data_IF_524863872582
#
_entry.id   IF_524863872582
#
_cell.length_a   1.000
_cell.length_b   1.000
_cell.length_c   1.000
_cell.angle_alpha   90.00
_cell.angle_beta   90.00
_cell.angle_gamma   90.00
#
_symmetry.space_group_name_H-M   'P 1'
#
loop_
_entity.id
_entity.type
_entity.pdbx_description
1 polymer ?
#
# COMPACT_ATOMS: atom_id res chain seq x y z
N UNK A 1 -11.21 -9.57 -22.28
CA UNK A 1 -12.36 -9.31 -22.92
C UNK A 1 -12.47 -8.49 -23.98
N UNK A 2 -12.78 -8.46 -25.42
CA UNK A 2 -12.28 -7.53 -26.38
C UNK A 2 -13.51 -6.53 -26.15
N UNK A 3 -15.01 -7.11 -26.00
CA UNK A 3 -15.91 -6.46 -25.66
C UNK A 3 -16.13 -5.53 -23.86
N UNK A 4 -15.40 -5.65 -23.16
CA UNK A 4 -15.50 -5.33 -22.14
C UNK A 4 -15.13 -3.89 -22.18
N UNK A 5 -14.57 -3.25 -22.37
CA UNK A 5 -14.26 -1.51 -22.79
C UNK A 5 -15.82 -1.26 -23.51
N UNK A 6 -16.31 -1.54 -24.46
CA UNK A 6 -17.46 -0.64 -24.83
C UNK A 6 -18.57 -0.77 -24.17
N UNK A 7 -18.71 -2.30 -23.23
CA UNK A 7 -19.64 -2.25 -22.39
C UNK A 7 -19.67 -1.83 -21.11
N UNK A 8 -18.56 -1.55 -20.40
CA UNK A 8 -18.12 -0.67 -19.54
C UNK A 8 -18.36 1.00 -19.78
N UNK A 9 -18.08 1.23 -21.15
CA UNK A 9 -18.20 2.15 -21.82
C UNK A 9 -19.75 2.92 -21.39
N UNK A 10 -20.54 2.11 -22.11
CA UNK A 10 -22.10 1.87 -22.27
C UNK A 10 -22.90 2.54 -21.16
N UNK A 11 -22.06 1.69 -19.62
CA UNK A 11 -22.92 2.26 -18.21
C UNK A 11 -22.26 2.84 -17.70
N UNK A 12 -20.76 3.69 -17.94
CA UNK A 12 -20.19 4.87 -17.55
C UNK A 12 -20.88 6.14 -18.02
N UNK A 13 -21.14 6.38 -19.60
CA UNK A 13 -22.02 7.46 -19.93
C UNK A 13 -23.11 7.27 -19.76
N UNK A 14 -23.77 6.75 -18.81
CA UNK A 14 -25.18 6.87 -17.74
C UNK A 14 -24.94 7.54 -16.21
N UNK A 15 -23.45 7.61 -16.18
CA UNK A 15 -23.25 8.24 -14.82
C UNK A 15 -22.80 9.66 -14.93
N UNK A 16 -23.42 10.38 -15.58
CA UNK A 16 -23.39 12.03 -16.05
C UNK A 16 -24.12 13.29 -14.95
N UNK A 17 -23.69 14.02 -15.28
CA UNK A 17 -24.20 15.61 -15.09
C UNK A 17 -25.54 16.11 -15.95
N UNK A 18 -26.33 16.40 -15.58
CA UNK A 18 -27.94 16.88 -16.52
C UNK A 18 -28.07 18.79 -15.75
N UNK A 19 -29.00 19.19 -16.39
CA UNK A 19 -29.39 20.24 -15.94
C UNK A 19 -30.00 20.12 -14.75
N UNK A 20 -30.79 18.85 -14.49
CA UNK A 20 -32.01 18.44 -13.47
C UNK A 20 -31.25 17.95 -12.07
N UNK A 21 -30.17 17.63 -12.16
CA UNK A 21 -29.27 16.91 -11.52
C UNK A 21 -27.82 16.07 -11.79
N UNK A 22 -27.15 15.15 -10.75
CA UNK A 22 -26.05 14.65 -11.25
C UNK A 22 -26.11 12.88 -10.27
N UNK A 23 -25.34 12.34 -11.03
CA UNK A 23 -24.77 11.03 -10.28
C UNK A 23 -23.67 10.83 -9.82
N UNK A 24 -23.11 10.83 -8.72
CA UNK A 24 -22.54 10.03 -8.21
C UNK A 24 -22.26 8.85 -8.05
N UNK A 25 -21.08 7.85 -8.65
CA UNK A 25 -20.89 6.84 -8.33
C UNK A 25 -19.82 6.52 -7.28
N UNK A 26 -19.84 5.09 -6.54
CA UNK A 26 -18.74 4.71 -6.03
C UNK A 26 -18.83 3.19 -6.37
N UNK A 27 -17.64 2.84 -6.96
CA UNK A 27 -17.23 1.41 -7.71
C UNK A 27 -15.84 0.69 -6.88
N UNK A 28 -16.19 -0.55 -6.10
CA UNK A 28 -15.50 -1.25 -5.95
C UNK A 28 -14.89 -2.19 -6.87
N UNK A 29 -13.58 -1.79 -7.75
CA UNK A 29 -12.87 -2.92 -8.23
C UNK A 29 -11.94 -3.59 -7.77
N UNK A 30 -12.13 -4.93 -7.60
CA UNK A 30 -11.05 -5.90 -7.42
C UNK A 30 -10.02 -6.27 -8.26
N UNK A 31 -8.59 -5.95 -8.10
CA UNK A 31 -7.33 -6.10 -9.30
C UNK A 31 -6.60 -7.14 -8.31
N UNK A 32 -6.94 -8.57 -9.52
CA UNK A 32 -6.22 -9.67 -9.20
C UNK A 32 -4.39 -9.70 -8.94
N UNK A 33 -3.97 -10.47 -8.12
CA UNK A 33 -2.79 -10.21 -8.00
C UNK A 33 -2.65 -8.98 -7.69
N UNK A 34 -2.90 -7.61 -7.48
CA UNK A 34 -2.65 -6.40 -7.08
C UNK A 34 -2.03 -5.90 -8.07
N UNK A 35 -1.68 -6.84 -9.53
CA UNK A 35 -1.71 -6.00 -10.83
C UNK A 35 -2.53 -4.75 -11.39
N UNK A 36 -2.61 -3.73 -11.12
CA UNK A 36 -3.40 -2.38 -11.65
C UNK A 36 -2.96 -2.36 -12.88
N UNK A 37 -2.27 -3.41 -13.74
CA UNK A 37 -2.01 -3.14 -15.01
C UNK A 37 -2.71 -4.09 -16.15
N UNK A 38 -3.43 -5.34 -15.24
CA UNK A 38 -4.15 -6.34 -15.75
C UNK A 38 -5.11 -5.67 -16.96
N UNK A 39 -5.57 -6.27 -17.66
CA UNK A 39 -6.81 -5.25 -18.82
C UNK A 39 -8.11 -5.18 -18.37
N UNK A 40 -8.68 -5.81 -17.66
CA UNK A 40 -9.65 -5.62 -17.11
C UNK A 40 -9.58 -4.61 -16.24
N UNK A 41 -9.18 -4.42 -14.85
CA UNK A 41 -8.78 -2.94 -13.60
C UNK A 41 -9.11 -1.75 -14.83
N UNK A 42 -7.59 -1.88 -15.82
CA UNK A 42 -7.60 -1.07 -16.74
C UNK A 42 -8.30 -0.09 -17.75
N UNK A 43 -9.11 -1.10 -18.05
CA UNK A 43 -10.31 -0.65 -18.83
C UNK A 43 -11.14 0.36 -17.98
N UNK A 44 -11.51 -0.08 -16.53
CA UNK A 44 -12.75 0.17 -15.71
C UNK A 44 -11.73 1.59 -15.23
N UNK A 45 -10.34 1.41 -15.54
CA UNK A 45 -10.26 3.17 -14.44
C UNK A 45 -10.14 4.26 -15.29
N UNK A 46 -9.97 3.74 -16.33
CA UNK A 46 -10.08 4.63 -17.77
C UNK A 46 -10.86 5.59 -18.12
N UNK A 47 -12.12 4.86 -17.24
CA UNK A 47 -13.26 5.95 -17.02
C UNK A 47 -13.91 6.43 -16.13
N UNK A 48 -12.94 6.36 -14.82
CA UNK A 48 -13.47 6.68 -14.00
C UNK A 48 -12.61 8.01 -13.42
N UNK A 49 -13.25 9.08 -13.06
CA UNK A 49 -12.71 10.42 -13.06
C UNK A 49 -11.65 10.57 -11.17
N UNK A 50 -11.41 9.86 -10.43
CA UNK A 50 -10.92 9.71 -9.31
C UNK A 50 -10.73 8.20 -9.23
N UNK A 51 -9.65 7.50 -8.40
CA UNK A 51 -9.44 6.15 -8.37
C UNK A 51 -8.55 6.42 -6.40
N UNK A 52 -8.84 5.67 -5.67
CA UNK A 52 -8.25 5.53 -4.26
C UNK A 52 -7.93 4.23 -4.36
N UNK A 53 -6.59 3.91 -4.94
CA UNK A 53 -5.74 2.52 -4.67
C UNK A 53 -5.73 2.15 -2.94
N UNK A 54 -5.62 0.90 -2.63
CA UNK A 54 -5.62 0.50 -1.50
C UNK A 54 -4.28 -0.41 -1.61
N UNK A 55 -3.51 -0.43 -0.93
CA UNK A 55 -2.63 -1.14 -0.57
C UNK A 55 -1.69 -1.75 0.37
N UNK A 56 -1.65 -3.35 0.58
CA UNK A 56 -1.20 -4.38 1.40
C UNK A 56 0.02 -3.70 1.91
N UNK A 57 1.14 -3.05 1.34
CA UNK A 57 2.44 -3.09 2.00
C UNK A 57 2.13 -1.64 2.81
N UNK A 58 1.17 -1.05 3.05
CA UNK A 58 0.56 0.22 3.45
C UNK A 58 0.01 -0.36 4.79
N UNK A 59 -1.04 -1.20 4.27
CA UNK A 59 -1.48 -1.96 5.35
C UNK A 59 -0.74 -2.91 6.64
N UNK A 60 0.38 -3.63 6.18
CA UNK A 60 1.72 -4.33 6.88
C UNK A 60 2.13 -3.44 7.48
N UNK A 61 2.31 -1.64 7.42
CA UNK A 61 2.78 -1.19 8.11
C UNK A 61 2.14 -0.64 9.22
N UNK A 62 0.50 -1.02 9.41
CA UNK A 62 0.06 -0.82 10.65
C UNK A 62 -0.88 1.04 10.09
N UNK A 63 -0.91 1.14 8.63
CA UNK A 63 -0.99 2.11 8.52
C UNK A 63 -2.90 2.41 7.71
N UNK A 64 -4.02 2.81 8.47
CA UNK A 64 -5.17 2.76 7.86
C UNK A 64 -6.09 4.17 7.82
N UNK A 65 -6.85 4.26 6.94
CA UNK A 65 -6.90 3.51 5.61
C UNK A 65 -5.85 3.37 4.96
N UNK A 66 -5.64 2.21 4.40
CA UNK A 66 -4.23 1.70 3.56
C UNK A 66 -3.93 2.56 2.77
N UNK A 67 -4.44 3.28 2.14
CA UNK A 67 -4.71 4.11 0.69
C UNK A 67 -3.33 4.63 0.35
N UNK A 68 -2.95 4.29 -0.83
CA UNK A 68 -1.44 4.74 -1.54
C UNK A 68 -1.65 5.90 -1.81
N UNK A 69 -0.87 6.56 -1.79
CA UNK A 69 -1.18 8.77 -2.54
C UNK A 69 -0.16 8.67 -3.44
N UNK A 70 0.58 7.68 -4.24
CA UNK A 70 1.30 7.69 -5.37
C UNK A 70 0.41 7.09 -6.24
N UNK A 71 -0.50 6.40 -6.11
CA UNK A 71 -1.27 5.37 -7.00
C UNK A 71 -2.46 5.64 -7.16
N UNK A 72 -3.29 6.46 -6.15
CA UNK A 72 -4.47 7.60 -6.04
C UNK A 72 -4.28 8.66 -7.16
N UNK A 73 -5.50 8.62 -7.45
CA UNK A 73 -5.55 9.66 -8.93
C UNK A 73 -6.79 10.64 -8.32
N UNK A 74 -6.84 11.73 -9.16
CA UNK A 74 -8.24 12.30 -9.14
C UNK A 74 -8.12 13.93 -10.50
N UNK A 75 -9.08 13.98 -11.32
CA UNK A 75 -9.24 14.85 -12.52
C UNK A 75 -9.56 16.00 -11.23
N UNK A 76 -10.49 16.06 -10.72
CA UNK A 76 -10.53 17.39 -9.62
C UNK A 76 -9.58 17.96 -9.39
N UNK A 77 -8.25 17.47 -8.77
CA UNK A 77 -7.49 18.13 -8.39
C UNK A 77 -6.40 18.85 -9.36
N UNK A 78 -7.26 20.21 -9.33
CA UNK A 78 -6.60 21.09 -10.27
C UNK A 78 -7.08 22.46 -9.30
N UNK A 79 -5.91 23.62 -9.30
CA UNK A 79 -5.90 24.78 -8.85
C UNK A 79 -7.28 25.44 -8.72
N UNK A 80 -7.48 25.69 -10.27
CA UNK A 80 -8.96 26.19 -10.91
C UNK A 80 -10.34 25.45 -9.98
N UNK A 81 -10.35 24.16 -9.38
CA UNK A 81 -11.25 23.22 -8.86
C UNK A 81 -11.36 24.05 -7.03
N UNK A 82 -10.03 23.00 -6.69
CA UNK A 82 -9.77 22.90 -5.51
C UNK A 82 -9.18 24.35 -4.84
N UNK A 83 -8.46 24.98 -5.52
CA UNK A 83 -8.10 26.05 -5.34
C UNK A 83 -6.70 26.11 -5.23
N UNK A 84 -5.44 26.90 -5.11
CA UNK A 84 -4.23 26.83 -5.55
C UNK A 84 -3.33 26.24 -3.97
N UNK A 85 -3.74 26.51 -2.48
CA UNK A 85 -3.26 26.12 -1.78
C UNK A 85 -3.63 24.81 -1.21
N UNK A 86 -4.84 23.82 -1.91
CA UNK A 86 -4.87 22.23 -1.94
C UNK A 86 -4.03 21.80 -2.70
N UNK A 87 -3.75 22.17 -4.03
CA UNK A 87 -2.97 21.70 -5.36
C UNK A 87 -1.79 21.86 -4.89
N UNK A 88 -1.21 23.00 -4.36
CA UNK A 88 0.29 22.75 -4.15
C UNK A 88 0.44 22.36 -2.80
N UNK A 89 -0.31 21.97 -1.53
CA UNK A 89 -0.28 21.03 -0.59
C UNK A 89 0.05 19.71 -0.85
N UNK A 90 -1.01 19.22 -1.54
CA UNK A 90 -1.30 17.78 -2.01
C UNK A 90 -0.14 17.21 -3.24
N UNK A 91 0.38 18.62 -3.70
CA UNK A 91 1.76 17.76 -5.03
C UNK A 91 3.05 17.90 -4.46
N UNK A 92 3.09 19.11 -3.09
CA UNK A 92 3.82 18.67 -2.17
C UNK A 92 4.72 17.47 -1.41
N UNK A 93 3.24 17.19 -0.70
CA UNK A 93 2.75 15.71 0.21
C UNK A 93 3.68 14.13 -1.25
N UNK A 94 2.82 14.26 -2.38
CA UNK A 94 3.45 13.57 -3.16
C UNK A 94 4.71 13.70 -3.91
N UNK A 95 5.22 14.45 -4.04
CA UNK A 95 6.83 14.66 -4.43
C UNK A 95 7.82 14.35 -3.11
N UNK A 96 7.19 14.93 -1.65
CA UNK A 96 7.98 14.14 -0.60
C UNK A 96 7.77 12.62 -0.74
N UNK A 97 6.49 12.16 -0.51
CA UNK A 97 7.05 10.61 -0.50
C UNK A 97 7.37 9.82 -1.75
N UNK A 98 6.97 10.83 -2.73
CA UNK A 98 8.35 9.87 -4.04
C UNK A 98 9.40 10.25 -3.99
N UNK A 99 10.25 11.07 -3.64
CA UNK A 99 11.63 11.34 -3.11
C UNK A 99 11.70 10.05 -2.08
N UNK A 100 11.03 9.64 -0.73
CA UNK A 100 11.30 8.76 0.00
C UNK A 100 11.13 7.15 -0.76
N UNK A 101 10.25 7.09 -1.19
CA UNK A 101 10.55 5.79 -2.18
C UNK A 101 11.29 5.45 -2.67
N UNK A 102 12.09 6.62 -3.14
CA UNK A 102 13.39 6.65 -4.19
C UNK A 102 14.70 6.37 -2.94
N UNK A 103 14.30 6.85 -2.14
CA UNK A 103 15.82 6.69 -1.05
C UNK A 103 15.38 5.63 -0.36
N UNK A 104 14.41 4.48 -0.16
CA UNK A 104 14.06 3.66 0.51
C UNK A 104 15.11 1.86 0.19
N UNK A 105 15.77 2.03 -0.92
CA UNK A 105 16.44 0.96 -1.76
C UNK A 105 17.60 1.48 -0.98
N UNK A 106 18.32 2.90 -1.07
CA UNK A 106 19.66 3.11 -0.50
C UNK A 106 19.59 3.15 1.35
N UNK A 107 18.76 3.56 1.89
CA UNK A 107 18.15 3.46 2.96
C UNK A 107 18.87 2.05 3.95
N UNK A 108 18.27 1.04 2.76
CA UNK A 108 18.22 -0.44 3.51
C UNK A 108 19.31 -0.72 2.89
N UNK A 109 20.33 -0.57 2.23
CA UNK A 109 21.29 -0.81 1.25
C UNK A 109 22.86 0.04 2.25
N UNK A 110 22.51 1.49 2.45
CA UNK A 110 23.80 1.94 3.45
C UNK A 110 23.36 2.65 4.68
N UNK A 111 21.92 2.41 4.97
CA UNK A 111 21.70 3.52 6.61
C UNK A 111 21.30 5.06 6.32
N UNK A 112 20.44 5.09 6.93
CA UNK A 112 19.92 6.79 6.85
C UNK A 112 21.20 7.49 7.47
N UNK A 113 22.48 6.91 7.84
CA UNK A 113 23.44 7.86 8.14
C UNK A 113 24.47 8.33 6.85
N UNK A 114 23.99 7.82 5.94
CA UNK A 114 24.74 8.39 4.67
C UNK A 114 24.35 9.11 3.32
N UNK A 115 22.62 9.47 3.95
CA UNK A 115 22.52 10.67 3.71
C UNK A 115 22.42 11.65 3.00
N UNK A 116 22.62 12.83 2.64
CA UNK A 116 22.80 13.92 2.94
C UNK A 116 21.47 14.67 3.97
N UNK A 117 22.26 15.76 4.61
CA UNK A 117 21.23 16.57 5.52
C UNK A 117 19.92 17.21 4.59
N UNK A 118 20.00 17.25 3.88
CA UNK A 118 18.49 17.56 2.71
C UNK A 118 18.04 16.61 2.86
N UNK A 119 18.43 15.32 2.36
CA UNK A 119 17.79 13.85 2.26
C UNK A 119 17.15 13.86 3.73
N UNK A 120 17.94 13.54 4.47
CA UNK A 120 17.57 13.11 5.73
C UNK A 120 16.25 13.84 6.43
N UNK A 121 16.34 14.93 6.22
CA UNK A 121 15.17 16.11 6.53
C UNK A 121 14.07 15.72 5.63
N UNK A 122 14.31 14.96 4.57
CA UNK A 122 12.99 14.47 3.89
C UNK A 122 12.71 13.72 3.93
N UNK A 123 13.11 12.71 4.46
CA UNK A 123 12.89 11.32 4.95
C UNK A 123 12.35 11.56 6.45
N UNK A 124 12.72 12.37 7.45
CA UNK A 124 12.24 12.60 8.62
C UNK A 124 10.73 13.14 8.53
N UNK A 125 10.66 13.81 7.31
CA UNK A 125 8.86 14.69 7.00
C UNK A 125 8.48 13.60 6.27
N UNK A 126 8.57 13.00 5.76
CA UNK A 126 7.92 12.23 4.61
C UNK A 126 7.47 10.44 5.53
N UNK A 127 8.26 10.39 6.80
CA UNK A 127 7.69 9.41 7.66
C UNK A 127 6.43 10.66 8.86
N UNK A 128 6.70 11.35 8.87
CA UNK A 128 5.98 12.06 9.49
C UNK A 128 4.33 12.00 9.23
N UNK A 129 4.53 12.46 7.59
CA UNK A 129 3.39 12.58 6.63
C UNK A 129 2.98 11.01 6.06
N UNK A 130 3.72 10.29 6.18
CA UNK A 130 3.03 8.74 6.25
C UNK A 130 2.12 8.46 7.44
N UNK A 131 2.76 8.95 9.14
CA UNK A 131 2.09 7.95 10.09
C UNK A 131 0.60 9.41 10.10
N UNK A 132 0.64 10.67 9.81
CA UNK A 132 -0.07 11.30 9.55
C UNK A 132 -1.07 11.29 8.66
N UNK A 133 -0.86 10.32 7.52
CA UNK A 133 -1.71 9.56 6.58
C UNK A 133 -3.13 8.58 6.98
N UNK A 134 -2.70 7.93 8.72
CA UNK A 134 -3.33 7.05 9.23
C UNK A 134 -4.70 8.00 9.88
N UNK A 135 -5.47 7.43 9.80
CA UNK A 135 -6.72 8.36 10.36
C UNK A 135 -7.56 7.44 11.20
N UNK A 136 -7.99 8.00 12.58
CA UNK A 136 -8.56 6.51 13.00
C UNK A 136 -10.02 7.25 12.86
N UNK A 137 -10.61 5.82 12.16
CA UNK A 137 -12.05 6.28 11.30
C UNK A 137 -13.19 5.35 12.24
N UNK A 138 -14.41 5.72 11.90
CA UNK A 138 -15.42 5.09 13.00
C UNK A 138 -15.81 3.43 12.68
N UNK A 139 -15.38 3.06 11.45
CA UNK A 139 -15.79 1.35 10.72
C UNK A 139 -14.68 0.72 11.61
N UNK A 140 -13.42 1.37 11.92
CA UNK A 140 -12.33 0.41 12.43
C UNK A 140 -11.85 0.46 14.14
N UNK A 141 -13.59 1.25 14.88
CA UNK A 141 -12.92 1.84 16.42
C UNK A 141 -12.96 0.33 16.74
N UNK A 142 -13.60 -0.85 16.49
CA UNK A 142 -13.80 -2.15 17.14
C UNK A 142 -12.44 -3.10 17.11
N UNK A 143 -11.59 -2.37 16.31
CA UNK A 143 -10.70 -3.10 16.08
C UNK A 143 -9.31 -2.48 16.77
N UNK A 144 -9.44 -1.01 16.41
CA UNK A 144 -8.31 -0.42 16.90
C UNK A 144 -8.24 0.18 18.33
N UNK A 145 -9.75 0.21 18.79
CA UNK A 145 -9.91 0.53 20.13
C UNK A 145 -9.79 2.33 20.09
N UNK A 146 -9.83 2.98 19.26
CA UNK A 146 -9.61 4.46 19.55
C UNK A 146 -10.75 4.87 18.30
N UNK A 147 -11.11 6.07 18.94
CA UNK A 147 -12.99 6.60 18.53
C UNK A 147 -12.72 7.63 17.63
N UNK A 148 -13.40 6.75 16.37
CA UNK A 148 -12.96 7.32 15.01
C UNK A 148 -13.24 9.27 15.10
N UNK A 149 -12.76 10.32 14.15
CA UNK A 149 -12.37 11.13 14.12
C UNK A 149 -12.94 11.61 12.47
N UNK A 150 -13.78 12.65 12.47
CA UNK A 150 -14.11 12.88 11.02
C UNK A 150 -13.59 14.23 11.18
N UNK A 151 -12.50 14.63 9.94
CA UNK A 151 -11.56 15.85 9.68
C UNK A 151 -11.64 16.55 8.80
N UNK A 152 -12.44 17.74 9.00
CA UNK A 152 -12.69 18.71 7.45
C UNK A 152 -11.68 19.11 6.49
N UNK A 153 -11.69 18.98 5.19
CA UNK A 153 -10.53 18.97 4.76
C UNK A 153 -10.00 20.04 5.01
N UNK A 154 -10.39 21.36 5.22
CA UNK A 154 -9.11 22.22 5.20
C UNK A 154 -8.57 22.46 6.57
N UNK A 155 -8.99 21.29 7.62
CA UNK A 155 -8.00 21.06 9.07
C UNK A 155 -6.79 20.00 8.18
N UNK A 156 -7.25 18.98 7.15
CA UNK A 156 -6.46 17.96 6.42
C UNK A 156 -5.15 18.96 6.16
N UNK A 157 -5.53 20.14 5.21
CA UNK A 157 -4.36 20.71 4.23
C UNK A 157 -3.96 21.43 5.13
N UNK A 158 -4.33 22.56 6.63
CA UNK A 158 -3.64 23.16 7.40
C UNK A 158 -2.34 21.97 7.72
N UNK A 159 -2.69 20.94 8.19
CA UNK A 159 -1.92 19.76 8.92
C UNK A 159 -0.55 19.29 8.12
N UNK A 160 -0.63 19.03 6.84
CA UNK A 160 -0.46 18.50 6.08
C UNK A 160 1.14 19.81 5.42
N UNK A 161 0.19 21.20 5.55
CA UNK A 161 1.15 22.22 4.86
C UNK A 161 2.01 22.61 6.11
N UNK A 162 1.49 22.32 7.13
CA UNK A 162 2.66 22.72 8.61
C UNK A 162 3.53 22.09 8.52
N UNK A 163 3.40 20.44 8.70
CA UNK A 163 4.70 19.17 8.28
C UNK A 163 5.46 19.67 7.40
N UNK A 164 5.32 20.16 6.17
CA UNK A 164 6.17 20.25 5.03
C UNK A 164 6.69 21.17 5.35
N UNK A 165 6.03 22.49 5.97
CA UNK A 165 7.04 23.99 5.89
C UNK A 165 7.88 23.39 7.42
N UNK A 166 7.73 22.63 8.19
CA UNK A 166 8.65 21.83 9.33
C UNK A 166 8.28 22.66 10.71
N UNK A 167 7.26 23.07 10.82
CA UNK A 167 7.00 23.21 12.10
C UNK A 167 7.17 22.32 13.12
N UNK A 168 6.89 21.00 12.78
CA UNK A 168 7.20 20.21 13.98
C UNK A 168 8.16 19.13 13.38
N UNK A 169 9.50 19.69 13.26
CA UNK A 169 10.18 18.58 12.91
C UNK A 169 10.52 18.08 14.17
N UNK A 170 10.71 18.78 14.70
CA UNK A 170 10.83 18.48 16.47
C UNK A 170 10.43 17.30 17.53
N UNK A 171 9.20 16.93 17.19
CA UNK A 171 8.16 16.10 17.42
C UNK A 171 8.62 14.35 17.00
N UNK A 172 8.60 13.73 17.57
CA UNK A 172 8.47 12.35 17.26
C UNK A 172 7.38 11.91 16.05
N UNK A 173 8.16 11.10 14.92
CA UNK A 173 7.05 10.14 13.91
C UNK A 173 6.06 9.38 15.00
N UNK A 174 6.18 8.80 15.69
CA UNK A 174 5.04 7.98 16.28
C UNK A 174 3.97 9.20 16.70
N UNK A 175 4.01 10.54 17.20
CA UNK A 175 3.20 11.27 17.63
C UNK A 175 2.19 11.64 16.71
N UNK A 176 2.07 11.13 15.52
CA UNK A 176 1.15 11.52 14.24
C UNK A 176 0.63 10.37 14.10
N UNK A 177 0.63 9.31 14.06
CA UNK A 177 -0.02 8.39 13.90
C UNK A 177 -1.55 8.01 14.61
N UNK A 178 -2.26 7.81 14.04
CA UNK A 178 -3.80 7.38 14.50
C UNK A 178 -4.01 8.90 14.64
N UNK A 179 -3.91 10.12 13.84
CA UNK A 179 -4.65 11.25 14.74
C UNK A 179 -5.26 11.56 13.53
N UNK A 180 -6.67 12.65 14.59
CA UNK A 180 -7.12 13.42 13.53
C UNK A 180 -7.08 14.49 12.99
N UNK A 181 -6.92 15.43 13.68
CA UNK A 181 -6.10 16.83 13.17
C UNK A 181 -4.59 17.04 13.84
N UNK A 182 -3.64 18.39 13.47
CA UNK A 182 -2.53 18.71 13.41
C UNK A 182 -2.74 19.04 15.46
N UNK A 183 -3.64 19.66 15.40
CA UNK A 183 -3.97 19.98 16.79
C UNK A 183 -4.03 18.70 18.22
N UNK A 184 -4.08 17.65 17.44
CA UNK A 184 -4.40 16.87 18.42
C UNK A 184 -3.03 16.08 18.67
N UNK A 185 -2.05 16.14 17.18
CA UNK A 185 -0.55 16.19 17.82
C UNK A 185 0.17 16.48 18.40
N UNK A 186 0.06 17.90 18.48
CA UNK A 186 0.70 19.09 19.28
C UNK A 186 0.19 18.38 20.92
N UNK A 187 -1.22 17.99 20.76
CA UNK A 187 -1.97 18.23 22.77
C UNK A 187 -1.29 16.81 23.15
N UNK A 188 -1.01 15.73 22.35
CA UNK A 188 -0.60 14.45 22.96
C UNK A 188 1.21 14.50 23.04
N UNK A 189 1.60 15.15 22.14
CA UNK A 189 2.93 15.24 22.06
C UNK A 189 3.59 16.25 23.53
N UNK A 190 2.70 17.09 23.84
CA UNK A 190 2.59 18.22 24.76
C UNK A 190 1.84 17.90 25.97
N UNK A 191 1.05 17.00 26.18
CA UNK A 191 0.94 16.31 27.42
C UNK A 191 1.32 15.39 28.06
N UNK A 192 2.81 14.97 27.36
CA UNK A 192 3.38 13.84 28.23
C UNK A 192 4.34 14.39 29.22
N UNK A 193 4.38 15.13 30.02
CA UNK A 193 4.35 15.48 31.30
C UNK A 193 4.00 14.97 32.83
N UNK A 194 2.87 14.79 32.06
CA UNK A 194 1.92 14.61 33.54
C UNK A 194 1.07 13.19 33.16
N UNK A 195 1.79 11.81 33.29
CA UNK A 195 1.41 10.37 33.41
C UNK A 195 2.76 9.24 32.77
N UNK A 196 3.57 9.44 33.53
CA UNK A 196 4.29 8.31 33.79
C UNK A 196 3.87 7.39 34.03
N UNK A 197 3.67 6.21 33.54
CA UNK A 197 3.13 4.82 33.64
C UNK A 197 4.05 4.30 32.07
N UNK A 198 5.40 3.49 33.17
CA UNK A 198 6.13 2.86 32.48
C UNK A 198 6.00 1.65 32.13
N UNK A 199 5.48 0.97 31.13
CA UNK A 199 4.91 -0.23 30.73
C UNK A 199 6.16 -0.67 30.02
N UNK A 200 7.79 -0.70 30.07
CA UNK A 200 8.49 -1.36 29.56
C UNK A 200 8.50 -2.87 28.91
N UNK A 201 7.75 -3.54 27.98
CA UNK A 201 8.14 -4.58 27.42
C UNK A 201 9.22 -5.11 27.18
N UNK A 202 10.08 -5.04 27.61
CA UNK A 202 11.54 -5.86 27.41
C UNK A 202 11.11 -7.26 26.87
N UNK A 203 11.28 -7.06 25.67
CA UNK A 203 11.41 -8.38 24.68
C UNK A 203 13.08 -9.06 24.81
N UNK A 204 13.16 -9.90 25.51
CA UNK A 204 14.59 -10.14 26.69
C UNK A 204 14.55 -11.27 25.07
N UNK A 205 15.28 -11.22 24.33
CA UNK A 205 16.41 -12.16 23.33
C UNK A 205 17.20 -13.13 23.98
N UNK A 206 16.42 -13.40 25.25
CA UNK A 206 17.98 -14.65 25.81
C UNK A 206 17.87 -15.59 24.81
N UNK A 207 19.40 -15.42 24.78
CA UNK A 207 20.35 -16.93 24.06
C UNK A 207 20.53 -17.61 25.31
N UNK A 208 19.44 -18.98 25.38
CA UNK A 208 19.43 -20.20 26.15
C UNK A 208 20.24 -21.19 25.69
N UNK A 209 21.03 -21.27 25.40
CA UNK A 209 21.87 -22.88 25.39
C UNK A 209 21.71 -23.32 27.06
N UNK A 210 21.00 -24.52 27.03
CA UNK A 210 21.19 -25.56 27.92
C UNK A 210 21.15 -26.77 27.73
N UNK A 211 22.21 -27.81 27.65
CA UNK A 211 22.40 -29.23 27.04
C UNK A 211 21.46 -29.75 28.07
N UNK A 212 21.44 -30.94 27.79
CA UNK A 212 20.50 -31.86 28.45
C UNK A 212 21.16 -33.02 29.39
N UNK A 213 21.35 -32.86 31.24
CA UNK A 213 21.68 -33.59 32.14
C UNK A 213 20.47 -34.86 32.39
N UNK A 214 20.81 -36.12 32.23
CA UNK A 214 19.96 -37.07 32.40
C UNK A 214 19.99 -37.44 34.04
N UNK A 215 19.14 -37.88 34.71
CA UNK A 215 18.87 -39.22 35.63
C UNK A 215 17.26 -39.14 36.13
N UNK A 216 16.36 -40.34 35.48
CA UNK A 216 17.05 -41.47 36.55
C UNK A 216 15.80 -41.34 37.56
N UNK A 217 14.89 -42.84 37.14
CA UNK A 217 13.88 -43.69 38.23
C UNK A 217 12.53 -43.22 38.14
N UNK A 218 11.76 -44.10 37.91
CA UNK A 218 11.51 -45.26 38.56
C UNK A 218 9.80 -45.38 38.44
N UNK A 219 9.20 -46.90 37.79
CA UNK A 219 8.07 -47.58 38.30
C UNK A 219 6.73 -46.49 38.01
N UNK A 220 5.86 -47.49 37.10
CA UNK A 220 4.77 -48.61 37.37
C UNK A 220 3.64 -48.65 36.56
N UNK A 221 3.65 -49.70 35.75
CA UNK A 221 2.47 -50.43 35.46
C UNK A 221 1.00 -49.98 34.87
N UNK A 222 0.74 -50.44 34.28
CA UNK A 222 -1.08 -51.07 33.57
C UNK A 222 -1.56 -50.88 32.49
N UNK A 223 -1.73 -52.07 31.80
CA UNK A 223 -2.86 -52.74 30.98
C UNK A 223 -3.57 -51.33 29.80
N UNK A 224 -3.66 -51.85 28.89
CA UNK A 224 -4.37 -53.21 28.49
C UNK A 224 -4.65 -53.13 26.64
N UNK A 225 -4.45 -53.87 25.94
CA UNK A 225 -5.16 -54.32 24.76
C UNK A 225 -6.36 -53.65 23.94
N UNK A 226 -5.76 -53.39 22.45
CA UNK A 226 -6.41 -54.12 21.66
C UNK A 226 -6.39 -53.75 20.26
N UNK A 227 -5.44 -54.10 19.27
CA UNK A 227 -5.76 -54.82 18.20
C UNK A 227 -7.09 -54.20 16.83
N UNK A 228 -6.20 -54.32 15.62
CA UNK A 228 -6.48 -54.68 14.55
C UNK A 228 -6.35 -53.72 13.43
N UNK A 229 -5.27 -54.11 12.55
CA UNK A 229 -4.95 -54.97 11.44
C UNK A 229 -5.98 -54.26 10.24
N UNK A 230 -5.23 -54.77 9.01
CA UNK A 230 -6.12 -54.48 7.72
C UNK A 230 -4.57 -53.27 7.26
N UNK A 231 -3.68 -53.90 6.54
CA UNK A 231 -3.62 -54.62 4.94
C UNK A 231 -3.87 -54.33 4.04
N UNK A 232 -3.59 -53.86 2.67
CA UNK A 232 -3.43 -54.56 1.01
C UNK A 232 -3.18 -52.98 0.36
N UNK A 233 -1.89 -52.38 -0.09
CA UNK A 233 -1.78 -53.41 -1.24
C UNK A 233 -1.99 -52.64 -2.60
N UNK A 234 -0.99 -52.53 -2.94
CA UNK A 234 -0.68 -52.65 -4.79
C UNK A 234 -1.62 -52.12 -6.00
N UNK A 235 -0.10 -51.53 -6.47
CA UNK A 235 -0.47 -51.72 -8.04
C UNK A 235 -0.15 -50.17 -9.01
N UNK A 236 0.31 -50.26 -9.61
CA UNK A 236 1.23 -50.41 -10.64
C UNK A 236 1.85 -49.28 -11.64
N UNK A 237 2.48 -49.33 -11.80
CA UNK A 237 3.34 -48.36 -13.15
C UNK A 237 2.64 -48.13 -14.06
N UNK A 238 3.04 -47.36 -14.89
CA UNK A 238 3.63 -46.96 -16.34
C UNK A 238 4.08 -46.18 -17.08
N UNK A 239 5.32 -46.32 -17.50
CA UNK A 239 6.19 -45.57 -18.31
C UNK A 239 5.29 -45.14 -19.51
N UNK A 240 5.33 -43.91 -20.59
CA UNK A 240 5.58 -43.65 -21.76
C UNK A 240 6.03 -42.89 -22.09
N UNK A 241 7.39 -42.53 -22.63
CA UNK A 241 8.16 -41.49 -23.59
C UNK A 241 7.51 -41.75 -24.51
N UNK A 242 8.07 -40.07 -25.47
CA UNK A 242 7.24 -39.84 -26.77
C UNK A 242 8.51 -38.34 -27.09
N UNK A 243 9.46 -38.81 -28.17
CA UNK A 243 9.65 -37.79 -28.94
C UNK A 243 8.89 -37.71 -30.11
N UNK A 244 8.98 -36.35 -30.13
CA UNK A 244 9.11 -36.24 -32.02
C UNK A 244 9.72 -35.04 -32.07
N UNK A 245 11.15 -34.54 -32.91
CA UNK A 245 11.21 -33.34 -33.53
C UNK A 245 10.49 -32.88 -34.49
N UNK A 246 10.82 -31.59 -35.19
CA UNK A 246 10.03 -31.13 -36.67
C UNK A 246 10.76 -30.16 -36.46
N UNK A 247 12.03 -29.46 -36.97
CA UNK A 247 12.14 -28.11 -37.74
C UNK A 247 11.26 -28.00 -38.69
N UNK A 248 11.63 -26.70 -39.10
CA UNK A 248 11.50 -26.39 -40.64
C UNK A 248 12.31 -24.31 -40.53
N UNK A 249 13.34 -24.36 -40.95
CA UNK A 249 13.81 -23.22 -41.71
C UNK A 249 12.43 -22.41 -42.81
N UNK A 250 12.48 -21.21 -42.93
CA UNK A 250 12.48 -20.56 -44.33
C UNK A 250 12.56 -18.95 -43.72
N UNK A 251 13.71 -18.44 -44.41
CA UNK A 251 14.50 -17.54 -45.20
C UNK A 251 13.50 -16.30 -45.97
N UNK A 252 13.50 -14.97 -46.01
CA UNK A 252 12.89 -14.63 -47.58
C UNK A 252 12.96 -12.76 -46.57
N UNK A 253 13.75 -12.44 -47.00
CA UNK A 253 14.46 -11.01 -48.03
C UNK A 253 13.60 -10.51 -48.59
N UNK A 254 13.55 -9.19 -48.64
CA UNK A 254 13.22 -8.27 -49.66
C UNK A 254 12.55 -6.76 -48.75
N UNK A 255 13.47 -5.83 -49.00
CA UNK A 255 13.51 -4.93 -50.21
C UNK A 255 12.77 -3.22 -50.15
N UNK A 256 13.33 -2.57 -49.90
CA UNK A 256 13.21 -1.10 -50.01
C UNK A 256 12.23 -0.63 -50.74
N UNK A 257 12.10 0.84 -50.71
CA UNK A 257 11.87 2.22 -51.41
C UNK A 257 10.98 3.25 -50.39
N UNK A 258 11.81 4.37 -50.23
CA UNK A 258 12.48 5.09 -50.71
C UNK A 258 11.10 5.95 -51.24
N UNK A 259 11.28 7.65 -51.18
CA UNK A 259 10.56 8.72 -51.74
C UNK A 259 9.69 9.47 -51.17
N UNK A 260 9.35 10.26 -50.24
CA UNK A 260 9.70 11.57 -51.01
C UNK A 260 8.78 12.71 -51.47
N UNK A 261 8.37 14.07 -51.06
CA UNK A 261 7.12 14.50 -51.33
C UNK A 261 7.19 15.68 -50.01
N UNK A 262 7.86 17.36 -50.49
CA UNK A 262 7.44 18.67 -50.07
C UNK A 262 6.37 18.66 -50.16
N UNK A 263 5.94 19.99 -49.71
CA UNK A 263 5.15 20.95 -50.25
C UNK A 263 4.03 21.52 -49.59
N UNK A 264 4.34 22.23 -48.53
CA UNK A 264 3.12 23.94 -48.67
C UNK A 264 2.00 23.85 -48.97
N UNK A 265 1.51 24.27 -47.67
CA UNK A 265 0.94 26.00 -47.37
C UNK A 265 0.39 26.15 -45.82
#
# INVERSE_FOLDING_TARGET
QPTLDSEMGELQERITSTKDGSVTSIQAVYVPADDLTDPAPASVFAHLNATTTLSRSIAEKGIYPAVDPLDSTSTILKAEIVGDEHFQVANQVKQVLQRYRELQDIIAILGIDELSDEDRLTVNRARKIERFLSQPFHVAEQFTGTPGVYVPIAESIRGFKEILEGKYDDLPERAFFLKGTIDDVVRDAGGGEEGGGEEESKEDFGDGKEEPKASGGDDSEGGDDSKRSGDSEDGDDSKRSGDSEGGNDSKGSGEEASAGGENEE
#
